data_IF_338465963761
#
_entry.id   IF_338465963761
#
_cell.length_a   1.000
_cell.length_b   1.000
_cell.length_c   1.000
_cell.angle_alpha   90.00
_cell.angle_beta   90.00
_cell.angle_gamma   90.00
#
_symmetry.space_group_name_H-M   'P 1'
#
loop_
_entity.id
_entity.type
_entity.pdbx_description
1 polymer ?
2 non-polymer ?
3 non-polymer ?
4 water ?
#
# COMPACT_ATOMS: atom_id res chain seq x y z
N UNK A 2 -2.72 16.09 21.05
CA UNK A 2 -3.87 16.15 20.16
C UNK A 2 -3.50 16.70 18.77
N UNK A 3 -4.44 16.53 17.87
CA UNK A 3 -4.27 16.64 16.43
C UNK A 3 -5.32 17.63 15.97
N UNK A 4 -4.96 18.52 15.05
CA UNK A 4 -5.90 19.53 14.56
C UNK A 4 -6.17 19.32 13.07
N UNK A 5 -7.31 18.72 12.76
CA UNK A 5 -7.63 18.44 11.36
C UNK A 5 -7.66 19.73 10.56
N UNK A 6 -8.05 20.84 11.18
CA UNK A 6 -8.11 22.10 10.45
C UNK A 6 -6.72 22.58 10.07
N UNK A 7 -5.74 22.44 10.96
CA UNK A 7 -4.38 22.83 10.60
C UNK A 7 -3.82 21.91 9.52
N UNK A 8 -4.09 20.60 9.66
CA UNK A 8 -3.62 19.63 8.66
C UNK A 8 -4.24 19.95 7.30
N UNK A 9 -5.57 20.13 7.26
CA UNK A 9 -6.24 20.41 5.99
C UNK A 9 -5.63 21.61 5.29
N UNK A 10 -5.20 22.63 6.05
CA UNK A 10 -4.63 23.81 5.42
C UNK A 10 -3.37 23.49 4.62
N UNK A 11 -2.71 22.37 4.90
CA UNK A 11 -1.49 22.02 4.16
C UNK A 11 -1.78 21.41 2.78
N UNK A 12 -3.03 21.10 2.45
CA UNK A 12 -3.37 20.32 1.25
C UNK A 12 -4.13 21.17 0.24
N UNK A 13 -3.46 21.73 -0.77
CA UNK A 13 -4.14 22.68 -1.67
C UNK A 13 -5.32 22.11 -2.44
N UNK A 14 -5.35 20.81 -2.75
CA UNK A 14 -6.48 20.23 -3.46
C UNK A 14 -7.76 20.30 -2.64
N UNK A 15 -7.66 20.31 -1.31
CA UNK A 15 -8.88 20.29 -0.53
C UNK A 15 -9.75 21.54 -0.70
N UNK A 16 -9.22 22.63 -1.28
CA UNK A 16 -9.99 23.84 -1.59
C UNK A 16 -10.78 23.72 -2.88
N UNK A 17 -10.50 22.70 -3.67
CA UNK A 17 -11.02 22.54 -5.02
C UNK A 17 -12.55 22.42 -4.99
N UNK A 18 -13.18 22.79 -6.11
CA UNK A 18 -14.60 22.59 -6.30
C UNK A 18 -14.83 21.55 -7.41
N UNK A 19 -15.82 20.70 -7.21
CA UNK A 19 -16.21 19.69 -8.19
C UNK A 19 -17.69 19.85 -8.45
N UNK A 20 -18.07 19.93 -9.73
CA UNK A 20 -19.49 20.09 -10.10
C UNK A 20 -20.11 21.33 -9.45
N UNK A 21 -19.30 22.36 -9.20
CA UNK A 21 -19.78 23.55 -8.55
C UNK A 21 -19.88 23.48 -7.05
N UNK A 22 -19.62 22.32 -6.45
CA UNK A 22 -19.69 22.16 -5.01
C UNK A 22 -18.31 21.89 -4.41
N UNK A 23 -18.13 22.11 -3.10
CA UNK A 23 -16.82 21.85 -2.48
C UNK A 23 -16.51 20.36 -2.39
N UNK A 24 -15.29 20.00 -2.81
CA UNK A 24 -14.88 18.61 -2.90
C UNK A 24 -14.85 17.97 -1.52
N UNK A 25 -15.43 16.77 -1.44
CA UNK A 25 -15.20 15.87 -0.31
C UNK A 25 -14.42 14.67 -0.87
N UNK A 26 -13.12 14.66 -0.68
CA UNK A 26 -12.26 13.60 -1.23
C UNK A 26 -12.24 12.45 -0.25
N UNK A 27 -13.03 11.42 -0.54
CA UNK A 27 -13.04 10.19 0.24
C UNK A 27 -12.46 9.02 -0.55
N UNK A 28 -11.37 9.24 -1.27
CA UNK A 28 -10.80 8.20 -2.11
C UNK A 28 -9.29 8.08 -1.89
N UNK A 29 -8.85 8.31 -0.66
CA UNK A 29 -7.43 8.25 -0.35
C UNK A 29 -6.85 6.85 -0.45
N UNK A 30 -7.67 5.82 -0.27
CA UNK A 30 -7.17 4.46 -0.42
C UNK A 30 -6.74 4.17 -1.86
N UNK A 31 -7.35 4.84 -2.85
CA UNK A 31 -6.85 4.77 -4.22
C UNK A 31 -5.57 5.58 -4.36
N UNK A 32 -5.56 6.80 -3.85
CA UNK A 32 -4.34 7.60 -3.82
C UNK A 32 -4.61 8.81 -2.94
N UNK A 33 -3.60 9.25 -2.22
CA UNK A 33 -3.77 10.31 -1.23
C UNK A 33 -3.40 11.66 -1.84
N UNK A 34 -4.09 12.70 -1.40
CA UNK A 34 -3.64 14.05 -1.73
C UNK A 34 -2.31 14.31 -1.02
N UNK A 35 -1.58 15.31 -1.52
CA UNK A 35 -0.24 15.60 -1.03
C UNK A 35 -0.20 17.00 -0.41
N UNK A 36 0.54 17.18 0.68
CA UNK A 36 0.71 18.52 1.25
C UNK A 36 1.68 19.37 0.43
N UNK A 37 1.55 20.69 0.62
CA UNK A 37 2.49 21.63 0.03
C UNK A 37 3.93 21.27 0.36
N UNK A 38 4.17 20.79 1.57
CA UNK A 38 5.53 20.43 1.96
C UNK A 38 6.11 19.36 1.03
N UNK A 39 5.27 18.43 0.57
CA UNK A 39 5.75 17.39 -0.33
C UNK A 39 5.91 17.93 -1.74
N UNK A 40 4.90 18.66 -2.22
CA UNK A 40 4.94 19.23 -3.55
C UNK A 40 6.12 20.17 -3.72
N UNK A 41 6.34 21.05 -2.74
CA UNK A 41 7.42 22.02 -2.87
C UNK A 41 8.79 21.40 -2.72
N UNK A 42 8.93 20.35 -1.89
CA UNK A 42 10.23 19.71 -1.73
C UNK A 42 10.72 19.15 -3.08
N UNK A 43 9.85 18.43 -3.77
CA UNK A 43 10.16 17.93 -5.10
C UNK A 43 10.46 19.09 -6.05
N UNK A 44 9.56 20.08 -6.12
CA UNK A 44 9.76 21.20 -7.05
C UNK A 44 11.06 21.95 -6.75
N UNK A 45 11.39 22.15 -5.47
CA UNK A 45 12.61 22.84 -5.11
C UNK A 45 13.85 22.07 -5.55
N UNK A 46 13.80 20.75 -5.43
CA UNK A 46 14.89 19.91 -5.93
C UNK A 46 15.14 20.16 -7.41
N UNK A 47 14.08 20.13 -8.21
CA UNK A 47 14.20 20.40 -9.65
C UNK A 47 14.72 21.81 -9.91
N UNK A 48 14.31 22.79 -9.09
CA UNK A 48 14.67 24.19 -9.33
C UNK A 48 16.10 24.52 -8.94
N UNK A 49 16.69 23.84 -7.96
CA UNK A 49 17.97 24.25 -7.42
C UNK A 49 19.00 23.15 -7.30
N UNK A 50 18.62 21.87 -7.36
CA UNK A 50 19.57 20.83 -7.01
C UNK A 50 19.70 19.69 -7.99
N UNK A 51 19.03 19.79 -9.13
CA UNK A 51 18.87 18.62 -9.99
C UNK A 51 20.16 18.22 -10.70
N UNK A 52 20.41 16.91 -10.76
CA UNK A 52 21.50 16.30 -11.54
C UNK A 52 21.24 14.80 -11.61
N UNK A 53 22.02 14.09 -12.43
CA UNK A 53 22.03 12.63 -12.36
C UNK A 53 22.70 12.19 -11.08
N UNK A 54 22.31 11.00 -10.58
CA UNK A 54 22.73 10.55 -9.25
C UNK A 54 23.60 9.31 -9.29
N UNK A 55 24.61 9.27 -10.13
CA UNK A 55 25.28 7.98 -10.13
C UNK A 55 26.66 8.06 -9.49
N UNK A 56 26.73 8.61 -8.27
CA UNK A 56 27.99 8.97 -7.64
C UNK A 56 28.86 9.73 -8.64
N UNK A 57 28.24 10.61 -9.42
CA UNK A 57 28.95 11.41 -10.39
C UNK A 57 29.95 12.36 -9.73
N UNK A 58 30.90 12.82 -10.55
CA UNK A 58 32.01 13.55 -9.96
C UNK A 58 31.60 14.95 -9.52
N UNK A 59 30.78 15.66 -10.31
CA UNK A 59 30.53 17.06 -10.01
C UNK A 59 29.59 17.24 -8.83
N UNK A 60 29.58 18.46 -8.30
CA UNK A 60 28.93 18.76 -7.02
C UNK A 60 27.44 18.40 -7.03
N UNK A 61 26.69 18.89 -8.02
CA UNK A 61 25.25 18.62 -8.03
C UNK A 61 24.97 17.11 -8.02
N UNK A 62 25.70 16.36 -8.84
CA UNK A 62 25.52 14.91 -8.89
C UNK A 62 25.88 14.26 -7.55
N UNK A 63 26.95 14.73 -6.91
CA UNK A 63 27.34 14.12 -5.63
C UNK A 63 26.34 14.47 -4.54
N UNK A 64 25.86 15.72 -4.51
CA UNK A 64 24.86 16.09 -3.52
C UNK A 64 23.54 15.38 -3.76
N UNK A 65 23.19 15.18 -5.03
CA UNK A 65 21.94 14.50 -5.35
C UNK A 65 21.99 13.04 -4.92
N UNK A 66 23.14 12.38 -5.14
CA UNK A 66 23.28 11.00 -4.67
C UNK A 66 23.11 10.93 -3.17
N UNK A 67 23.71 11.88 -2.45
CA UNK A 67 23.60 11.90 -1.00
C UNK A 67 22.16 12.09 -0.55
N UNK A 68 21.42 12.98 -1.20
CA UNK A 68 20.01 13.19 -0.84
C UNK A 68 19.22 11.89 -0.98
N UNK A 69 19.49 11.13 -2.04
CA UNK A 69 18.75 9.90 -2.28
C UNK A 69 19.08 8.84 -1.23
N UNK A 70 20.35 8.73 -0.84
CA UNK A 70 20.68 7.76 0.19
C UNK A 70 20.16 8.18 1.56
N UNK A 71 20.08 9.49 1.81
CA UNK A 71 19.44 9.95 3.04
C UNK A 71 17.97 9.58 3.09
N UNK A 72 17.26 9.66 1.96
CA UNK A 72 15.86 9.25 1.96
C UNK A 72 15.74 7.77 2.24
N UNK A 73 16.66 6.96 1.70
CA UNK A 73 16.66 5.51 2.00
C UNK A 73 16.81 5.29 3.50
N UNK A 74 17.75 6.00 4.13
CA UNK A 74 17.94 5.90 5.57
C UNK A 74 16.67 6.35 6.31
N UNK A 75 16.11 7.50 5.94
CA UNK A 75 14.87 7.94 6.59
C UNK A 75 13.77 6.89 6.45
N UNK A 76 13.66 6.25 5.30
CA UNK A 76 12.60 5.28 5.13
C UNK A 76 12.84 4.06 6.02
N UNK A 77 14.09 3.61 6.14
CA UNK A 77 14.36 2.45 7.00
C UNK A 77 14.00 2.75 8.45
N UNK A 78 14.26 3.96 8.92
CA UNK A 78 13.87 4.35 10.27
C UNK A 78 12.35 4.43 10.41
N UNK A 79 11.66 4.82 9.34
CA UNK A 79 10.22 4.96 9.41
C UNK A 79 9.56 3.61 9.70
N UNK A 80 10.07 2.54 9.08
CA UNK A 80 9.54 1.19 9.31
C UNK A 80 10.38 0.40 10.28
N UNK A 81 11.33 1.04 10.96
CA UNK A 81 12.23 0.38 11.92
C UNK A 81 12.96 -0.82 11.33
N UNK A 82 13.42 -0.71 10.09
CA UNK A 82 14.32 -1.73 9.57
C UNK A 82 15.67 -1.59 10.26
N UNK A 83 16.39 -2.70 10.37
CA UNK A 83 17.68 -2.65 11.07
C UNK A 83 18.70 -1.83 10.31
N UNK A 84 18.66 -1.85 8.97
CA UNK A 84 19.67 -1.20 8.15
C UNK A 84 19.05 -0.56 6.92
N UNK A 85 19.61 0.58 6.50
CA UNK A 85 19.08 1.24 5.32
C UNK A 85 19.28 0.42 4.06
N UNK A 86 20.27 -0.46 4.04
CA UNK A 86 20.52 -1.29 2.87
C UNK A 86 19.55 -2.45 2.76
N UNK A 87 18.59 -2.56 3.66
CA UNK A 87 17.48 -3.50 3.49
C UNK A 87 16.31 -2.93 2.70
N UNK A 88 16.41 -1.69 2.20
CA UNK A 88 15.32 -1.08 1.46
C UNK A 88 15.71 -0.88 0.00
N UNK A 89 14.80 -1.29 -0.89
CA UNK A 89 14.95 -1.10 -2.32
C UNK A 89 13.89 -0.10 -2.78
N UNK A 90 14.29 0.82 -3.66
CA UNK A 90 13.39 1.77 -4.29
C UNK A 90 12.77 1.12 -5.53
N UNK A 91 11.43 1.02 -5.53
CA UNK A 91 10.66 0.42 -6.62
C UNK A 91 9.65 1.47 -7.08
N UNK A 92 8.95 1.18 -8.19
CA UNK A 92 7.95 2.12 -8.69
C UNK A 92 6.72 2.16 -7.78
N UNK A 93 6.45 1.08 -7.06
CA UNK A 93 5.31 1.02 -6.15
C UNK A 93 5.14 -0.39 -5.64
N UNK A 94 4.08 -0.57 -4.86
CA UNK A 94 3.79 -1.89 -4.29
C UNK A 94 3.72 -2.97 -5.35
N UNK A 95 3.06 -2.69 -6.48
CA UNK A 95 2.93 -3.69 -7.55
C UNK A 95 4.30 -4.13 -8.06
N UNK A 96 5.15 -3.19 -8.43
CA UNK A 96 6.46 -3.58 -8.93
C UNK A 96 7.27 -4.30 -7.85
N UNK A 97 7.10 -3.91 -6.60
CA UNK A 97 7.89 -4.53 -5.55
C UNK A 97 7.54 -5.99 -5.34
N UNK A 98 6.26 -6.33 -5.42
CA UNK A 98 5.82 -7.72 -5.29
C UNK A 98 6.30 -8.56 -6.47
N UNK A 99 6.19 -8.03 -7.69
CA UNK A 99 6.77 -8.67 -8.87
C UNK A 99 8.26 -8.95 -8.67
N UNK A 100 9.01 -7.96 -8.16
CA UNK A 100 10.44 -8.14 -7.98
C UNK A 100 10.73 -9.35 -7.10
N UNK A 101 10.05 -9.45 -5.96
CA UNK A 101 10.22 -10.60 -5.09
C UNK A 101 9.81 -11.89 -5.79
N UNK A 102 8.70 -11.84 -6.53
CA UNK A 102 8.23 -13.06 -7.18
C UNK A 102 9.22 -13.56 -8.22
N UNK A 103 9.91 -12.66 -8.93
CA UNK A 103 10.83 -13.07 -9.97
C UNK A 103 12.21 -13.40 -9.40
N UNK A 104 12.80 -12.46 -8.65
CA UNK A 104 14.13 -12.70 -8.11
C UNK A 104 14.12 -13.80 -7.06
N UNK A 105 13.39 -13.60 -5.95
CA UNK A 105 13.42 -14.61 -4.91
C UNK A 105 12.57 -15.83 -5.26
N UNK A 106 11.41 -15.62 -5.88
CA UNK A 106 10.52 -16.73 -6.15
C UNK A 106 11.13 -17.75 -7.10
N UNK A 107 11.75 -17.27 -8.18
CA UNK A 107 12.23 -18.18 -9.22
C UNK A 107 13.33 -19.11 -8.72
N UNK A 108 14.00 -18.80 -7.62
CA UNK A 108 15.07 -19.65 -7.14
C UNK A 108 14.82 -20.22 -5.75
N UNK A 109 13.61 -20.06 -5.21
CA UNK A 109 13.29 -20.69 -3.94
C UNK A 109 12.00 -21.49 -3.96
N UNK A 110 11.27 -21.46 -5.06
CA UNK A 110 9.98 -22.12 -5.16
C UNK A 110 10.07 -23.10 -6.31
N UNK A 111 10.06 -24.40 -5.99
CA UNK A 111 10.26 -25.47 -6.95
C UNK A 111 8.96 -26.25 -7.12
N UNK A 112 8.92 -27.02 -8.21
CA UNK A 112 7.72 -27.81 -8.52
C UNK A 112 7.32 -28.65 -7.31
N UNK A 113 6.01 -28.70 -7.05
CA UNK A 113 5.51 -29.40 -5.90
C UNK A 113 5.51 -28.61 -4.61
N UNK A 114 6.10 -27.41 -4.58
CA UNK A 114 5.96 -26.54 -3.43
C UNK A 114 4.59 -25.84 -3.47
N UNK A 115 4.25 -25.14 -2.40
CA UNK A 115 3.05 -24.31 -2.40
C UNK A 115 3.34 -22.90 -1.86
N UNK A 116 2.52 -21.95 -2.31
CA UNK A 116 2.48 -20.58 -1.81
C UNK A 116 1.07 -20.32 -1.29
N UNK A 117 0.97 -19.61 -0.17
CA UNK A 117 -0.32 -19.29 0.45
C UNK A 117 -0.57 -17.78 0.34
N UNK A 118 -1.72 -17.42 -0.23
CA UNK A 118 -2.22 -16.04 -0.18
C UNK A 118 -3.55 -16.08 0.56
N UNK A 119 -4.22 -14.93 0.66
CA UNK A 119 -5.54 -14.89 1.27
C UNK A 119 -6.56 -14.46 0.23
N UNK A 120 -7.83 -14.65 0.56
CA UNK A 120 -8.91 -14.32 -0.36
C UNK A 120 -9.20 -12.83 -0.41
N UNK A 121 -8.63 -12.03 0.50
CA UNK A 121 -8.84 -10.59 0.48
C UNK A 121 -7.70 -9.84 -0.20
N UNK A 122 -6.74 -10.53 -0.80
CA UNK A 122 -5.61 -9.84 -1.41
C UNK A 122 -6.04 -8.98 -2.58
N UNK A 123 -5.37 -7.85 -2.77
CA UNK A 123 -5.52 -7.12 -4.02
C UNK A 123 -4.81 -7.87 -5.15
N UNK A 124 -5.14 -7.49 -6.39
CA UNK A 124 -4.56 -8.19 -7.54
C UNK A 124 -3.04 -8.14 -7.52
N UNK A 125 -2.47 -7.02 -7.06
CA UNK A 125 -1.02 -6.89 -6.95
C UNK A 125 -0.39 -8.04 -6.15
N UNK A 126 -1.11 -8.58 -5.18
CA UNK A 126 -0.60 -9.68 -4.37
C UNK A 126 -1.27 -11.00 -4.74
N UNK A 127 -1.73 -11.13 -5.99
CA UNK A 127 -2.28 -12.39 -6.48
C UNK A 127 -1.58 -12.77 -7.78
N UNK A 128 -1.71 -11.90 -8.79
CA UNK A 128 -1.18 -12.24 -10.12
C UNK A 128 0.29 -12.62 -10.10
N UNK A 129 1.20 -11.90 -9.42
CA UNK A 129 2.60 -12.35 -9.41
C UNK A 129 2.78 -13.77 -8.93
N UNK A 130 1.96 -14.23 -7.98
CA UNK A 130 2.13 -15.58 -7.48
C UNK A 130 1.47 -16.61 -8.39
N UNK A 131 0.39 -16.21 -9.06
CA UNK A 131 -0.20 -17.05 -10.10
C UNK A 131 0.81 -17.27 -11.22
N UNK A 132 1.35 -16.19 -11.78
CA UNK A 132 2.36 -16.29 -12.82
C UNK A 132 3.55 -17.13 -12.37
N UNK A 133 3.98 -16.94 -11.12
CA UNK A 133 5.12 -17.72 -10.63
C UNK A 133 4.78 -19.21 -10.52
N UNK A 134 3.61 -19.52 -9.95
CA UNK A 134 3.19 -20.91 -9.80
C UNK A 134 3.09 -21.60 -11.15
N UNK A 135 2.66 -20.89 -12.19
CA UNK A 135 2.75 -21.38 -13.56
C UNK A 135 4.19 -21.76 -13.91
N UNK A 136 5.09 -20.77 -13.98
CA UNK A 136 6.49 -21.00 -14.32
C UNK A 136 7.07 -22.26 -13.65
N UNK A 137 7.06 -22.31 -12.32
CA UNK A 137 7.76 -23.38 -11.61
C UNK A 137 6.89 -24.60 -11.31
N UNK A 138 5.61 -24.57 -11.69
CA UNK A 138 4.70 -25.67 -11.40
C UNK A 138 4.48 -25.91 -9.91
N UNK A 139 4.05 -24.87 -9.19
CA UNK A 139 3.71 -25.00 -7.77
C UNK A 139 2.21 -24.73 -7.59
N UNK A 140 1.75 -24.81 -6.35
CA UNK A 140 0.33 -24.69 -6.03
C UNK A 140 0.07 -23.42 -5.24
N UNK A 141 -0.88 -22.60 -5.70
CA UNK A 141 -1.32 -21.41 -4.99
C UNK A 141 -2.49 -21.76 -4.08
N UNK A 142 -2.26 -21.74 -2.77
CA UNK A 142 -3.29 -22.02 -1.77
C UNK A 142 -3.83 -20.71 -1.22
N UNK A 143 -5.07 -20.72 -0.75
CA UNK A 143 -5.82 -19.50 -0.43
C UNK A 143 -6.47 -19.64 0.94
N UNK A 144 -6.19 -18.69 1.84
CA UNK A 144 -6.89 -18.61 3.12
C UNK A 144 -8.25 -17.96 2.87
N UNK A 145 -9.35 -18.64 3.18
CA UNK A 145 -10.68 -18.09 2.89
C UNK A 145 -11.13 -17.09 3.96
N UNK A 146 -12.23 -16.41 3.66
CA UNK A 146 -12.80 -15.38 4.52
C UNK A 146 -13.98 -15.91 5.34
N UNK A 147 -14.24 -15.24 6.45
CA UNK A 147 -15.49 -15.31 7.19
C UNK A 147 -16.42 -14.22 6.70
N UNK A 148 -17.73 -14.38 6.91
CA UNK A 148 -18.67 -13.32 6.49
C UNK A 148 -18.34 -11.93 7.00
N UNK A 149 -17.74 -11.81 8.19
CA UNK A 149 -17.42 -10.50 8.72
C UNK A 149 -16.17 -9.88 8.13
N UNK A 150 -15.52 -10.53 7.17
CA UNK A 150 -14.34 -9.95 6.55
C UNK A 150 -13.03 -10.27 7.21
N UNK A 151 -13.01 -11.23 8.14
CA UNK A 151 -11.76 -11.71 8.72
C UNK A 151 -11.35 -13.02 8.07
N UNK A 152 -10.06 -13.33 8.17
CA UNK A 152 -9.56 -14.61 7.69
C UNK A 152 -10.08 -15.76 8.55
N UNK A 153 -10.40 -16.89 7.90
CA UNK A 153 -10.68 -18.13 8.62
C UNK A 153 -9.36 -18.75 9.06
N UNK A 154 -8.87 -18.34 10.22
CA UNK A 154 -7.58 -18.84 10.66
C UNK A 154 -7.59 -20.33 10.99
N UNK A 155 -8.78 -20.92 11.23
CA UNK A 155 -8.84 -22.35 11.53
C UNK A 155 -8.39 -23.20 10.37
N UNK A 156 -8.34 -22.66 9.15
CA UNK A 156 -7.91 -23.45 8.01
C UNK A 156 -6.41 -23.46 7.82
N UNK A 157 -5.65 -22.70 8.61
CA UNK A 157 -4.21 -22.68 8.42
C UNK A 157 -3.56 -24.06 8.47
N UNK A 158 -3.94 -24.98 9.38
CA UNK A 158 -3.32 -26.32 9.39
C UNK A 158 -3.45 -27.09 8.08
N UNK A 159 -4.55 -26.92 7.36
CA UNK A 159 -4.68 -27.60 6.09
C UNK A 159 -3.90 -26.94 4.97
N UNK A 160 -3.40 -25.72 5.18
CA UNK A 160 -2.68 -24.99 4.14
C UNK A 160 -1.17 -25.03 4.32
N UNK A 161 -0.69 -24.98 5.55
CA UNK A 161 0.74 -25.00 5.82
C UNK A 161 1.25 -26.44 5.90
N UNK A 162 2.33 -26.73 5.22
CA UNK A 162 3.04 -28.01 5.38
C UNK A 162 4.54 -27.78 5.18
N UNK A 163 5.28 -28.86 4.93
CA UNK A 163 6.73 -28.74 4.79
C UNK A 163 7.13 -28.12 3.46
N UNK A 164 6.27 -28.23 2.46
CA UNK A 164 6.52 -27.67 1.13
C UNK A 164 5.96 -26.23 0.96
N UNK A 165 5.55 -25.58 2.05
CA UNK A 165 5.12 -24.18 1.96
C UNK A 165 6.34 -23.28 1.97
N UNK A 166 6.58 -22.60 0.85
CA UNK A 166 7.74 -21.72 0.75
C UNK A 166 7.44 -20.29 1.17
N UNK A 167 6.20 -19.83 1.02
CA UNK A 167 5.93 -18.41 1.17
C UNK A 167 4.47 -18.16 1.52
N UNK A 168 4.25 -17.31 2.52
CA UNK A 168 2.96 -16.71 2.80
C UNK A 168 2.99 -15.26 2.33
N UNK A 169 2.09 -14.89 1.41
CA UNK A 169 1.97 -13.51 0.96
C UNK A 169 0.61 -12.99 1.42
N UNK A 170 0.64 -12.00 2.32
CA UNK A 170 -0.56 -11.63 3.07
C UNK A 170 -0.64 -10.11 3.17
N UNK A 171 -1.86 -9.60 3.14
CA UNK A 171 -2.04 -8.15 3.26
C UNK A 171 -2.03 -7.73 4.73
N UNK A 172 -1.43 -6.58 5.00
CA UNK A 172 -1.45 -6.04 6.35
C UNK A 172 -2.84 -5.49 6.68
N UNK A 173 -3.37 -4.64 5.80
CA UNK A 173 -4.72 -4.09 5.91
C UNK A 173 -5.42 -4.21 4.55
N UNK A 174 -6.64 -4.73 4.55
CA UNK A 174 -7.41 -4.88 3.32
C UNK A 174 -7.82 -3.51 2.77
N UNK A 175 -7.64 -3.32 1.47
CA UNK A 175 -8.03 -2.08 0.83
C UNK A 175 -9.54 -1.96 0.62
N UNK A 176 -10.31 -2.99 0.94
CA UNK A 176 -11.76 -2.97 0.81
C UNK A 176 -12.45 -3.11 2.16
N UNK A 177 -12.03 -4.11 2.95
CA UNK A 177 -12.72 -4.39 4.20
C UNK A 177 -12.17 -3.58 5.36
N UNK A 178 -10.95 -3.05 5.23
CA UNK A 178 -10.30 -2.40 6.35
C UNK A 178 -9.86 -3.35 7.46
N UNK A 179 -9.98 -4.66 7.23
CA UNK A 179 -9.51 -5.65 8.19
C UNK A 179 -7.99 -5.52 8.34
N UNK A 180 -7.53 -5.53 9.60
CA UNK A 180 -6.11 -5.65 9.88
C UNK A 180 -5.82 -7.08 10.30
N UNK A 181 -4.88 -7.71 9.64
CA UNK A 181 -4.65 -9.13 9.89
C UNK A 181 -3.64 -9.35 11.01
N UNK A 182 -3.76 -10.48 11.72
CA UNK A 182 -2.84 -10.77 12.82
C UNK A 182 -1.46 -11.20 12.34
N UNK A 183 -0.69 -10.25 11.82
CA UNK A 183 0.54 -10.58 11.11
C UNK A 183 1.56 -11.24 12.02
N UNK A 184 1.73 -10.72 13.23
CA UNK A 184 2.78 -11.24 14.09
C UNK A 184 2.62 -12.74 14.32
N UNK A 185 1.41 -13.18 14.62
CA UNK A 185 1.17 -14.60 14.87
C UNK A 185 1.27 -15.42 13.58
N UNK A 186 0.71 -14.93 12.47
CA UNK A 186 0.81 -15.72 11.25
C UNK A 186 2.26 -15.90 10.82
N UNK A 187 3.09 -14.88 11.06
CA UNK A 187 4.50 -14.96 10.71
C UNK A 187 5.22 -16.00 11.57
N UNK A 188 4.92 -16.02 12.88
CA UNK A 188 5.43 -17.08 13.74
C UNK A 188 5.09 -18.46 13.19
N UNK A 189 3.82 -18.68 12.81
CA UNK A 189 3.43 -19.97 12.24
C UNK A 189 4.18 -20.26 10.96
N UNK A 190 4.26 -19.27 10.06
CA UNK A 190 4.91 -19.53 8.79
C UNK A 190 6.37 -19.88 8.99
N UNK A 191 7.03 -19.21 9.93
CA UNK A 191 8.44 -19.49 10.14
C UNK A 191 8.66 -20.86 10.75
N UNK A 192 7.70 -21.38 11.51
CA UNK A 192 7.84 -22.73 12.04
C UNK A 192 7.98 -23.77 10.93
N UNK A 193 7.51 -23.47 9.73
CA UNK A 193 7.68 -24.37 8.59
C UNK A 193 8.77 -23.95 7.63
N UNK A 194 9.59 -22.96 8.01
CA UNK A 194 10.59 -22.44 7.10
C UNK A 194 10.01 -21.74 5.90
N UNK A 195 8.78 -21.24 6.00
CA UNK A 195 8.24 -20.40 4.95
C UNK A 195 8.62 -18.94 5.22
N UNK A 196 8.86 -18.20 4.14
CA UNK A 196 9.04 -16.76 4.27
C UNK A 196 7.67 -16.06 4.20
N UNK A 197 7.63 -14.82 4.68
CA UNK A 197 6.40 -14.03 4.65
C UNK A 197 6.67 -12.70 3.96
N UNK A 198 5.93 -12.43 2.88
CA UNK A 198 5.83 -11.09 2.32
C UNK A 198 4.54 -10.44 2.83
N UNK A 199 4.66 -9.22 3.34
CA UNK A 199 3.51 -8.44 3.80
C UNK A 199 3.26 -7.32 2.80
N UNK A 200 2.03 -7.26 2.31
CA UNK A 200 1.59 -6.15 1.46
C UNK A 200 1.08 -5.06 2.40
N UNK A 201 1.87 -4.00 2.56
CA UNK A 201 1.59 -2.96 3.53
C UNK A 201 1.01 -1.70 2.91
N UNK A 202 0.53 -1.80 1.67
CA UNK A 202 0.08 -0.61 0.93
C UNK A 202 -0.93 0.22 1.72
N UNK A 203 -1.82 -0.43 2.47
CA UNK A 203 -2.87 0.26 3.20
C UNK A 203 -2.59 0.35 4.69
N UNK A 204 -1.35 0.13 5.11
CA UNK A 204 -1.02 0.13 6.53
C UNK A 204 -0.16 1.32 6.96
N UNK A 205 0.84 1.68 6.16
CA UNK A 205 1.86 2.61 6.58
C UNK A 205 1.36 4.01 6.91
N UNK A 206 0.15 4.38 6.46
CA UNK A 206 -0.36 5.72 6.73
C UNK A 206 -1.29 5.77 7.93
N UNK A 207 -1.64 4.64 8.52
CA UNK A 207 -2.66 4.62 9.57
C UNK A 207 -2.08 4.47 10.98
N UNK A 208 -0.91 3.87 11.13
CA UNK A 208 -0.32 3.68 12.45
C UNK A 208 1.12 3.24 12.27
N UNK A 209 1.95 3.35 13.33
CA UNK A 209 3.35 2.95 13.21
C UNK A 209 3.48 1.50 12.76
N UNK A 210 4.52 1.23 11.98
CA UNK A 210 4.78 -0.10 11.47
C UNK A 210 6.24 -0.41 11.76
N UNK A 211 6.52 -1.62 12.23
CA UNK A 211 7.82 -1.98 12.77
C UNK A 211 8.14 -3.38 12.25
N UNK A 212 9.00 -3.45 11.23
CA UNK A 212 9.26 -4.73 10.59
C UNK A 212 10.15 -5.63 11.43
N UNK A 213 10.90 -5.08 12.38
CA UNK A 213 11.63 -5.95 13.30
C UNK A 213 10.68 -6.65 14.25
N UNK A 214 9.67 -5.94 14.76
CA UNK A 214 8.68 -6.57 15.62
C UNK A 214 7.79 -7.56 14.86
N UNK A 215 7.42 -7.24 13.61
CA UNK A 215 6.64 -8.18 12.83
C UNK A 215 7.43 -9.42 12.48
N UNK A 216 8.74 -9.24 12.24
CA UNK A 216 9.64 -10.29 11.76
C UNK A 216 9.31 -10.78 10.36
N UNK A 217 8.57 -9.99 9.58
CA UNK A 217 8.33 -10.33 8.18
C UNK A 217 9.63 -10.36 7.38
N UNK A 218 9.64 -11.14 6.32
CA UNK A 218 10.83 -11.25 5.49
C UNK A 218 10.84 -10.21 4.36
N UNK A 219 9.66 -9.78 3.92
CA UNK A 219 9.51 -8.75 2.90
C UNK A 219 8.34 -7.86 3.30
N UNK A 220 8.44 -6.57 2.97
CA UNK A 220 7.37 -5.64 3.25
C UNK A 220 7.38 -4.59 2.15
N UNK A 221 6.21 -4.28 1.58
CA UNK A 221 6.10 -3.33 0.48
C UNK A 221 5.04 -2.30 0.75
N UNK A 222 5.25 -1.08 0.25
CA UNK A 222 4.21 -0.06 0.25
C UNK A 222 4.51 0.98 -0.83
N UNK A 223 3.54 1.86 -1.08
CA UNK A 223 3.61 2.83 -2.17
C UNK A 223 3.66 4.25 -1.63
N UNK A 224 4.49 5.07 -2.26
CA UNK A 224 4.61 6.45 -1.83
C UNK A 224 3.34 7.25 -2.00
N UNK A 225 2.58 6.98 -3.08
CA UNK A 225 1.45 7.87 -3.39
C UNK A 225 0.29 7.70 -2.40
N UNK A 226 0.17 6.55 -1.75
CA UNK A 226 -0.85 6.43 -0.72
C UNK A 226 -0.40 7.03 0.59
N UNK A 227 0.89 7.28 0.73
CA UNK A 227 1.48 7.87 1.93
C UNK A 227 1.68 9.37 1.76
N UNK A 228 0.75 10.06 1.12
CA UNK A 228 0.80 11.50 0.89
C UNK A 228 2.02 11.93 0.09
N UNK A 229 2.58 11.01 -0.70
CA UNK A 229 3.78 11.29 -1.44
C UNK A 229 3.56 11.26 -2.94
N UNK A 230 4.61 11.52 -3.72
CA UNK A 230 4.46 11.54 -5.17
C UNK A 230 4.17 10.17 -5.73
N UNK A 231 3.68 10.16 -6.97
CA UNK A 231 3.55 8.91 -7.69
C UNK A 231 4.91 8.43 -8.18
N UNK A 232 4.96 7.18 -8.61
CA UNK A 232 6.17 6.64 -9.21
C UNK A 232 7.23 6.18 -8.24
N UNK A 233 6.89 5.96 -6.97
CA UNK A 233 7.92 5.54 -6.01
C UNK A 233 7.27 4.71 -4.92
N UNK A 234 8.00 3.68 -4.48
CA UNK A 234 7.57 2.81 -3.40
C UNK A 234 8.79 2.22 -2.73
N UNK A 235 8.55 1.40 -1.71
CA UNK A 235 9.61 0.83 -0.90
C UNK A 235 9.39 -0.66 -0.79
N UNK A 236 10.46 -1.44 -1.03
CA UNK A 236 10.50 -2.86 -0.74
C UNK A 236 11.54 -3.07 0.35
N UNK A 237 11.09 -3.54 1.50
CA UNK A 237 11.99 -3.98 2.58
C UNK A 237 12.22 -5.47 2.45
N UNK A 238 13.47 -5.91 2.55
CA UNK A 238 13.84 -7.32 2.56
C UNK A 238 14.89 -7.52 3.64
N UNK A 239 14.75 -8.57 4.45
CA UNK A 239 15.77 -8.91 5.43
C UNK A 239 17.12 -9.04 4.74
N UNK A 240 18.14 -8.45 5.35
CA UNK A 240 19.48 -8.38 4.74
C UNK A 240 19.98 -9.76 4.32
N UNK A 241 19.78 -10.77 5.18
CA UNK A 241 20.27 -12.11 4.87
C UNK A 241 19.63 -12.65 3.59
N UNK A 242 18.32 -12.46 3.45
CA UNK A 242 17.63 -12.86 2.22
C UNK A 242 18.08 -12.01 1.04
N UNK A 243 18.16 -10.69 1.25
CA UNK A 243 18.38 -9.78 0.12
C UNK A 243 19.76 -9.97 -0.51
N UNK A 244 20.79 -10.24 0.32
CA UNK A 244 22.12 -10.46 -0.23
C UNK A 244 22.23 -11.73 -1.04
N UNK A 245 21.26 -12.65 -0.94
CA UNK A 245 21.27 -13.88 -1.74
C UNK A 245 20.46 -13.78 -3.02
N UNK A 246 19.68 -12.69 -3.22
CA UNK A 246 18.76 -12.72 -4.35
C UNK A 246 19.48 -12.36 -5.66
N UNK A 247 19.19 -13.07 -6.75
CA UNK A 247 19.78 -12.72 -8.05
C UNK A 247 19.05 -11.53 -8.66
N UNK A 248 19.57 -10.96 -9.74
CA UNK A 248 18.93 -9.78 -10.33
C UNK A 248 17.67 -10.08 -11.15
N UNK A 249 17.01 -8.99 -11.56
CA UNK A 249 15.77 -9.00 -12.32
C UNK A 249 15.86 -8.03 -13.50
N UNK A 250 15.60 -6.75 -13.27
CA UNK A 250 15.77 -5.73 -14.30
C UNK A 250 17.25 -5.43 -14.46
N UNK A 251 17.73 -5.49 -15.70
CA UNK A 251 19.15 -5.38 -16.01
C UNK A 251 19.52 -4.13 -16.81
N UNK A 252 20.64 -3.52 -16.43
CA UNK A 252 21.18 -2.41 -17.21
C UNK A 252 22.26 -1.67 -16.45
N UNK A 253 22.37 -0.37 -16.73
CA UNK A 253 23.33 0.46 -16.01
C UNK A 253 22.95 0.64 -14.54
N UNK A 254 23.97 0.85 -13.71
CA UNK A 254 23.86 1.13 -12.28
C UNK A 254 23.56 -0.09 -11.42
N UNK A 255 23.12 -1.19 -12.03
CA UNK A 255 22.99 -2.46 -11.33
C UNK A 255 24.02 -3.48 -11.79
N UNK A 256 24.77 -3.21 -12.86
CA UNK A 256 25.96 -3.97 -13.19
C UNK A 256 27.14 -3.50 -12.35
N UNK A 257 28.11 -4.39 -12.18
CA UNK A 257 29.45 -3.99 -11.78
C UNK A 257 30.39 -3.91 -12.99
N UNK A 258 30.34 -4.88 -13.91
CA UNK A 258 31.10 -4.85 -15.15
C UNK A 258 30.24 -5.41 -16.29
N UNK A 259 30.51 -4.94 -17.49
CA UNK A 259 29.89 -5.48 -18.71
C UNK A 259 31.01 -5.77 -19.72
N UNK A 260 31.07 -7.01 -20.17
CA UNK A 260 31.99 -7.40 -21.23
C UNK A 260 31.23 -8.12 -22.32
N UNK A 261 31.56 -7.82 -23.57
CA UNK A 261 30.93 -8.55 -24.67
C UNK A 261 31.49 -9.94 -24.85
N UNK A 262 32.62 -10.27 -24.22
CA UNK A 262 33.17 -11.62 -24.30
C UNK A 262 33.16 -12.35 -22.97
N UNK A 263 33.34 -11.66 -21.86
CA UNK A 263 33.37 -12.27 -20.54
C UNK A 263 32.04 -12.14 -19.79
N UNK A 264 31.01 -11.61 -20.42
CA UNK A 264 29.73 -11.50 -19.72
C UNK A 264 29.71 -10.35 -18.71
N UNK A 265 28.75 -10.43 -17.79
CA UNK A 265 28.41 -9.29 -16.94
C UNK A 265 28.31 -9.72 -15.48
N UNK A 266 28.82 -8.88 -14.58
CA UNK A 266 28.68 -9.09 -13.15
C UNK A 266 27.82 -7.96 -12.55
N UNK A 267 27.28 -8.21 -11.36
CA UNK A 267 26.30 -7.30 -10.75
C UNK A 267 26.80 -6.72 -9.43
N UNK A 268 26.26 -5.56 -9.08
CA UNK A 268 26.67 -4.90 -7.86
C UNK A 268 25.85 -5.41 -6.68
N UNK A 269 26.23 -4.99 -5.46
CA UNK A 269 25.57 -5.48 -4.25
C UNK A 269 24.15 -4.92 -4.13
N UNK A 270 23.31 -5.67 -3.44
CA UNK A 270 22.01 -5.16 -3.02
C UNK A 270 22.21 -4.07 -1.97
N UNK A 271 21.29 -3.10 -1.88
CA UNK A 271 20.03 -2.99 -2.65
C UNK A 271 20.23 -2.48 -4.07
N UNK A 272 21.40 -1.92 -4.38
CA UNK A 272 21.56 -1.25 -5.68
C UNK A 272 21.45 -2.21 -6.85
N UNK A 273 21.71 -3.50 -6.63
CA UNK A 273 21.52 -4.53 -7.66
C UNK A 273 20.13 -4.45 -8.30
N UNK A 274 19.14 -3.99 -7.56
CA UNK A 274 17.74 -4.05 -7.98
C UNK A 274 17.18 -2.70 -8.42
N UNK A 275 18.05 -1.71 -8.62
CA UNK A 275 17.66 -0.36 -9.05
C UNK A 275 18.42 -0.10 -10.35
N UNK A 276 17.80 -0.40 -11.47
CA UNK A 276 18.44 -0.27 -12.78
C UNK A 276 18.04 1.04 -13.44
N UNK A 277 18.93 1.56 -14.25
CA UNK A 277 18.65 2.80 -14.93
C UNK A 277 18.63 3.98 -13.99
N UNK A 278 18.01 5.04 -14.46
CA UNK A 278 17.97 6.28 -13.70
C UNK A 278 16.86 6.21 -12.66
N UNK A 279 17.18 6.30 -11.37
CA UNK A 279 16.13 6.31 -10.33
C UNK A 279 15.20 7.50 -10.50
N UNK A 280 14.03 7.36 -9.90
CA UNK A 280 13.04 8.44 -9.90
C UNK A 280 13.42 9.38 -8.74
N UNK A 281 14.45 10.21 -8.98
CA UNK A 281 14.94 11.09 -7.90
C UNK A 281 13.89 12.10 -7.47
N UNK A 282 13.19 12.70 -8.43
CA UNK A 282 12.09 13.58 -8.05
C UNK A 282 11.15 12.92 -7.07
N UNK A 283 10.71 11.71 -7.40
CA UNK A 283 9.82 10.99 -6.51
C UNK A 283 10.45 10.65 -5.18
N UNK A 284 11.73 10.25 -5.20
CA UNK A 284 12.43 9.90 -3.95
C UNK A 284 12.50 11.11 -3.01
N UNK A 285 12.85 12.28 -3.55
CA UNK A 285 12.86 13.52 -2.78
C UNK A 285 11.49 13.79 -2.16
N UNK A 286 10.42 13.70 -2.96
CA UNK A 286 9.08 13.94 -2.43
C UNK A 286 8.68 12.91 -1.40
N UNK A 287 9.11 11.66 -1.57
CA UNK A 287 8.79 10.63 -0.58
C UNK A 287 9.47 10.94 0.75
N UNK A 288 10.74 11.36 0.70
CA UNK A 288 11.41 11.82 1.90
C UNK A 288 10.61 12.87 2.63
N UNK A 289 10.11 13.86 1.90
CA UNK A 289 9.32 14.92 2.52
C UNK A 289 8.03 14.38 3.10
N UNK A 290 7.38 13.45 2.40
CA UNK A 290 6.15 12.88 2.91
C UNK A 290 6.37 12.15 4.22
N UNK A 291 7.49 11.42 4.34
CA UNK A 291 7.79 10.72 5.60
C UNK A 291 8.01 11.71 6.74
N UNK A 292 8.76 12.79 6.49
CA UNK A 292 8.94 13.83 7.51
C UNK A 292 7.62 14.45 7.91
N UNK A 293 6.76 14.75 6.93
CA UNK A 293 5.49 15.37 7.25
C UNK A 293 4.65 14.46 8.13
N UNK A 294 4.55 13.19 7.76
CA UNK A 294 3.77 12.25 8.56
C UNK A 294 4.39 12.07 9.95
N UNK A 295 5.71 11.95 10.02
CA UNK A 295 6.37 11.83 11.33
C UNK A 295 6.13 13.07 12.20
N UNK A 296 6.11 14.26 11.59
CA UNK A 296 5.87 15.48 12.36
C UNK A 296 4.47 15.49 12.98
N UNK A 297 3.46 14.97 12.28
CA UNK A 297 2.14 14.88 12.87
C UNK A 297 2.08 13.78 13.91
N UNK A 298 2.82 12.69 13.72
CA UNK A 298 2.80 11.55 14.62
C UNK A 298 1.78 10.52 14.19
N UNK A 299 2.24 9.33 13.83
CA UNK A 299 1.31 8.28 13.42
C UNK A 299 0.35 7.92 14.54
N UNK A 300 0.77 8.01 15.81
CA UNK A 300 -0.18 7.69 16.87
C UNK A 300 -1.27 8.75 16.98
N UNK A 301 -0.96 10.01 16.70
CA UNK A 301 -2.05 11.00 16.68
C UNK A 301 -2.95 10.81 15.48
N UNK A 302 -2.36 10.44 14.33
CA UNK A 302 -3.17 10.16 13.14
C UNK A 302 -4.13 9.01 13.42
N UNK A 303 -3.59 7.90 13.96
CA UNK A 303 -4.44 6.75 14.27
C UNK A 303 -5.61 7.17 15.14
N UNK A 304 -5.34 7.96 16.18
CA UNK A 304 -6.38 8.34 17.12
C UNK A 304 -7.46 9.16 16.44
N UNK A 305 -7.07 10.17 15.67
CA UNK A 305 -8.07 10.94 14.94
C UNK A 305 -8.86 10.06 13.97
N UNK A 306 -8.16 9.21 13.21
CA UNK A 306 -8.84 8.40 12.19
C UNK A 306 -9.82 7.42 12.82
N UNK A 307 -9.42 6.82 13.95
CA UNK A 307 -10.31 5.87 14.61
C UNK A 307 -11.60 6.56 15.08
N UNK A 308 -11.49 7.80 15.57
CA UNK A 308 -12.68 8.54 15.99
C UNK A 308 -13.55 8.90 14.80
N UNK A 309 -12.93 9.34 13.71
CA UNK A 309 -13.69 9.63 12.51
C UNK A 309 -14.39 8.38 12.01
N UNK A 310 -13.69 7.24 12.04
CA UNK A 310 -14.29 5.98 11.60
C UNK A 310 -15.47 5.60 12.49
N UNK A 311 -15.30 5.66 13.81
CA UNK A 311 -16.39 5.33 14.72
C UNK A 311 -17.57 6.29 14.55
N UNK A 312 -17.30 7.56 14.26
CA UNK A 312 -18.40 8.48 14.01
C UNK A 312 -19.15 8.08 12.74
N UNK A 313 -18.42 7.80 11.66
CA UNK A 313 -19.05 7.47 10.40
C UNK A 313 -19.90 6.22 10.51
N UNK A 314 -19.36 5.16 11.11
CA UNK A 314 -20.14 3.94 11.25
C UNK A 314 -21.39 4.19 12.07
N UNK A 315 -21.29 5.05 13.07
CA UNK A 315 -22.47 5.36 13.88
C UNK A 315 -23.52 6.09 13.04
N UNK A 316 -23.11 7.14 12.31
CA UNK A 316 -24.05 7.89 11.49
C UNK A 316 -24.62 7.05 10.35
N UNK A 317 -23.83 6.15 9.77
CA UNK A 317 -24.34 5.39 8.64
C UNK A 317 -25.47 4.46 9.03
N UNK A 318 -25.65 4.19 10.32
CA UNK A 318 -26.76 3.37 10.76
C UNK A 318 -28.11 3.96 10.34
N UNK A 319 -28.17 5.28 10.13
CA UNK A 319 -29.42 5.92 9.75
C UNK A 319 -29.64 5.94 8.25
N UNK A 320 -28.86 5.22 7.46
CA UNK A 320 -29.08 5.08 6.04
C UNK A 320 -29.87 3.78 5.81
N UNK A 321 -31.06 3.85 5.25
CA UNK A 321 -31.85 2.63 5.05
C UNK A 321 -31.20 1.74 4.00
N UNK A 322 -31.33 0.42 4.20
CA UNK A 322 -30.93 -0.60 3.22
C UNK A 322 -29.44 -0.57 2.89
N UNK A 323 -28.62 -0.02 3.77
CA UNK A 323 -27.20 0.04 3.54
C UNK A 323 -26.58 -1.28 3.99
N UNK A 324 -25.85 -1.92 3.08
CA UNK A 324 -25.07 -3.11 3.40
C UNK A 324 -23.62 -2.71 3.57
N UNK A 325 -23.02 -3.04 4.71
CA UNK A 325 -21.60 -2.80 4.93
C UNK A 325 -20.86 -4.14 4.86
N UNK A 326 -19.62 -4.09 4.35
CA UNK A 326 -18.80 -5.28 4.22
C UNK A 326 -17.55 -5.12 5.06
N UNK A 327 -17.30 -6.07 5.96
CA UNK A 327 -16.10 -6.01 6.77
C UNK A 327 -16.39 -5.96 8.26
N UNK A 328 -15.33 -5.99 9.06
CA UNK A 328 -15.49 -6.02 10.51
C UNK A 328 -15.78 -4.63 11.06
N UNK A 329 -16.16 -4.62 12.34
CA UNK A 329 -16.45 -3.36 13.01
C UNK A 329 -15.20 -2.54 13.32
N UNK A 330 -14.08 -3.21 13.62
CA UNK A 330 -12.83 -2.49 13.91
C UNK A 330 -12.00 -2.27 12.65
N UNK A 331 -12.61 -1.77 11.58
CA UNK A 331 -11.91 -1.55 10.33
C UNK A 331 -11.03 -0.30 10.38
N UNK A 332 -9.96 -0.32 9.58
CA UNK A 332 -9.10 0.85 9.39
C UNK A 332 -9.35 1.44 8.01
N UNK A 333 -9.40 2.78 7.95
CA UNK A 333 -9.28 3.49 6.68
C UNK A 333 -10.47 3.53 5.75
N UNK A 334 -11.12 2.39 5.48
CA UNK A 334 -12.10 2.34 4.41
C UNK A 334 -13.41 1.74 4.89
N UNK A 335 -14.49 2.19 4.26
CA UNK A 335 -15.81 1.63 4.48
C UNK A 335 -16.33 1.21 3.12
N UNK A 336 -16.50 -0.09 2.94
CA UNK A 336 -17.08 -0.66 1.72
C UNK A 336 -18.57 -0.92 1.94
N UNK A 337 -19.40 -0.53 0.97
CA UNK A 337 -20.84 -0.67 1.14
C UNK A 337 -21.53 -0.80 -0.20
N UNK A 338 -22.77 -1.29 -0.15
CA UNK A 338 -23.73 -1.16 -1.25
C UNK A 338 -25.04 -0.61 -0.69
N UNK A 339 -25.76 0.11 -1.54
CA UNK A 339 -27.00 0.79 -1.14
C UNK A 339 -28.16 0.07 -1.83
N UNK A 340 -29.00 -0.58 -1.03
CA UNK A 340 -30.09 -1.37 -1.55
C UNK A 340 -29.67 -2.27 -2.70
N UNK A 341 -30.47 -2.31 -3.75
CA UNK A 341 -30.14 -3.07 -4.93
C UNK A 341 -29.58 -2.19 -6.04
N UNK A 342 -29.24 -0.94 -5.73
CA UNK A 342 -28.71 -0.03 -6.74
C UNK A 342 -27.27 -0.41 -7.11
N UNK A 343 -26.93 -0.23 -8.39
CA UNK A 343 -25.56 -0.49 -8.83
C UNK A 343 -24.61 0.51 -8.17
N UNK A 344 -23.48 -0.01 -7.68
CA UNK A 344 -22.47 0.85 -7.09
C UNK A 344 -22.03 1.96 -8.05
N UNK A 345 -21.93 1.64 -9.34
CA UNK A 345 -21.62 2.67 -10.32
C UNK A 345 -22.60 3.85 -10.20
N UNK A 346 -23.90 3.57 -10.10
CA UNK A 346 -24.87 4.66 -10.01
C UNK A 346 -24.73 5.41 -8.70
N UNK A 347 -24.59 4.69 -7.59
CA UNK A 347 -24.45 5.35 -6.29
C UNK A 347 -23.24 6.30 -6.33
N UNK A 348 -22.11 5.82 -6.82
CA UNK A 348 -20.93 6.65 -6.90
C UNK A 348 -21.10 7.83 -7.85
N UNK A 349 -21.90 7.68 -8.90
CA UNK A 349 -22.14 8.80 -9.80
C UNK A 349 -22.96 9.89 -9.13
N UNK A 350 -23.96 9.50 -8.35
CA UNK A 350 -24.73 10.50 -7.60
C UNK A 350 -23.85 11.18 -6.56
N UNK A 351 -23.03 10.42 -5.85
CA UNK A 351 -22.16 11.04 -4.86
C UNK A 351 -21.19 12.02 -5.49
N UNK A 352 -20.69 11.70 -6.69
CA UNK A 352 -19.80 12.64 -7.38
C UNK A 352 -20.57 13.88 -7.81
N UNK A 353 -21.85 13.70 -8.15
CA UNK A 353 -22.68 14.84 -8.50
C UNK A 353 -22.84 15.79 -7.32
N UNK A 354 -22.79 15.28 -6.09
CA UNK A 354 -22.78 16.11 -4.89
C UNK A 354 -21.38 16.58 -4.50
N UNK A 355 -20.36 16.33 -5.30
CA UNK A 355 -19.00 16.71 -4.96
C UNK A 355 -18.25 15.76 -4.04
N UNK A 356 -18.76 14.55 -3.85
CA UNK A 356 -18.16 13.57 -2.96
C UNK A 356 -17.50 12.50 -3.80
N UNK A 357 -16.18 12.34 -3.63
CA UNK A 357 -15.40 11.39 -4.40
C UNK A 357 -15.28 10.08 -3.61
N UNK A 358 -15.96 9.04 -4.06
CA UNK A 358 -15.78 7.69 -3.55
C UNK A 358 -15.36 6.81 -4.73
N UNK A 359 -14.90 5.61 -4.42
CA UNK A 359 -14.50 4.67 -5.45
C UNK A 359 -15.59 3.63 -5.63
N UNK A 360 -15.79 3.21 -6.87
CA UNK A 360 -16.72 2.12 -7.19
C UNK A 360 -15.99 1.07 -8.02
N UNK A 361 -16.60 -0.11 -8.12
CA UNK A 361 -16.04 -1.17 -8.93
C UNK A 361 -15.55 -2.32 -8.08
N UNK A 362 -14.59 -3.06 -8.61
CA UNK A 362 -14.09 -4.23 -7.92
C UNK A 362 -12.88 -3.96 -7.03
N UNK A 363 -12.30 -2.76 -7.09
CA UNK A 363 -11.23 -2.37 -6.18
C UNK A 363 -10.01 -3.26 -6.30
N UNK A 364 -9.76 -3.77 -7.51
CA UNK A 364 -8.67 -4.70 -7.78
C UNK A 364 -8.67 -5.88 -6.81
N UNK A 365 -9.87 -6.31 -6.41
CA UNK A 365 -10.03 -7.42 -5.50
C UNK A 365 -11.20 -8.28 -5.94
N UNK A 366 -11.13 -8.79 -7.18
CA UNK A 366 -12.24 -9.58 -7.71
C UNK A 366 -12.54 -10.83 -6.91
N UNK A 367 -11.57 -11.60 -6.41
CA UNK A 367 -11.96 -12.75 -5.57
C UNK A 367 -12.68 -12.35 -4.31
N UNK A 368 -12.38 -11.17 -3.78
CA UNK A 368 -13.13 -10.67 -2.63
C UNK A 368 -14.56 -10.33 -3.01
N UNK A 369 -14.76 -9.71 -4.18
CA UNK A 369 -16.11 -9.46 -4.66
C UNK A 369 -16.88 -10.76 -4.84
N UNK A 370 -16.22 -11.79 -5.39
CA UNK A 370 -16.91 -13.05 -5.64
C UNK A 370 -17.32 -13.72 -4.35
N UNK A 371 -16.46 -13.67 -3.32
CA UNK A 371 -16.82 -14.22 -2.03
C UNK A 371 -18.13 -13.63 -1.53
N UNK A 372 -18.31 -12.32 -1.67
CA UNK A 372 -19.54 -11.67 -1.22
C UNK A 372 -20.65 -11.72 -2.25
N UNK A 373 -20.42 -12.39 -3.38
CA UNK A 373 -21.47 -12.59 -4.38
C UNK A 373 -22.05 -11.27 -4.86
N UNK A 374 -21.20 -10.26 -5.00
CA UNK A 374 -21.56 -9.01 -5.67
C UNK A 374 -20.53 -8.76 -6.76
N UNK A 375 -20.87 -7.98 -7.75
CA UNK A 375 -19.88 -7.63 -8.78
C UNK A 375 -19.04 -6.41 -8.41
N UNK A 376 -19.56 -5.57 -7.52
CA UNK A 376 -18.88 -4.32 -7.22
C UNK A 376 -19.36 -3.81 -5.86
N UNK A 377 -18.60 -2.86 -5.31
CA UNK A 377 -18.96 -2.17 -4.08
C UNK A 377 -18.57 -0.71 -4.23
N UNK A 378 -19.19 0.13 -3.41
CA UNK A 378 -18.72 1.48 -3.18
C UNK A 378 -17.74 1.46 -2.01
N UNK A 379 -16.83 2.41 -1.99
CA UNK A 379 -15.90 2.49 -0.89
C UNK A 379 -15.55 3.94 -0.60
N UNK A 380 -15.67 4.33 0.65
CA UNK A 380 -15.25 5.64 1.12
C UNK A 380 -14.02 5.46 2.02
N UNK A 381 -12.97 6.23 1.76
CA UNK A 381 -11.80 6.29 2.64
C UNK A 381 -11.93 7.49 3.56
N UNK A 382 -11.61 7.29 4.84
CA UNK A 382 -11.63 8.36 5.84
C UNK A 382 -10.20 8.56 6.30
N UNK A 383 -9.52 9.55 5.72
CA UNK A 383 -8.10 9.79 5.98
C UNK A 383 -7.93 10.91 7.01
N UNK A 384 -6.67 11.23 7.32
CA UNK A 384 -6.38 12.17 8.39
C UNK A 384 -6.84 13.58 8.08
N UNK A 385 -7.15 13.89 6.83
CA UNK A 385 -7.60 15.24 6.49
C UNK A 385 -9.09 15.33 6.23
N UNK A 386 -9.84 14.24 6.45
CA UNK A 386 -11.28 14.24 6.29
C UNK A 386 -11.98 14.63 7.60
N UNK A 387 -13.20 15.15 7.49
CA UNK A 387 -13.87 15.81 8.61
C UNK A 387 -15.23 15.17 8.89
N UNK A 388 -15.70 15.38 10.12
CA UNK A 388 -17.06 14.95 10.48
C UNK A 388 -18.08 15.52 9.50
N UNK A 389 -17.88 16.76 9.06
CA UNK A 389 -18.83 17.32 8.11
C UNK A 389 -18.84 16.54 6.80
N UNK A 390 -17.67 16.07 6.35
CA UNK A 390 -17.65 15.26 5.13
C UNK A 390 -18.39 13.94 5.33
N UNK A 391 -18.25 13.31 6.49
CA UNK A 391 -19.08 12.14 6.80
C UNK A 391 -20.57 12.49 6.68
N UNK A 392 -20.97 13.63 7.23
CA UNK A 392 -22.37 14.04 7.20
C UNK A 392 -22.86 14.20 5.76
N UNK A 393 -22.03 14.81 4.89
CA UNK A 393 -22.42 14.91 3.49
C UNK A 393 -22.61 13.52 2.88
N UNK A 394 -21.76 12.57 3.26
CA UNK A 394 -21.91 11.23 2.68
C UNK A 394 -23.20 10.57 3.15
N UNK A 395 -23.52 10.72 4.44
CA UNK A 395 -24.74 10.12 4.99
C UNK A 395 -25.97 10.75 4.35
N UNK A 396 -26.02 12.08 4.32
CA UNK A 396 -27.13 12.74 3.65
C UNK A 396 -27.22 12.33 2.19
N UNK A 397 -26.08 12.24 1.51
CA UNK A 397 -26.10 11.85 0.11
C UNK A 397 -26.71 10.48 -0.11
N UNK A 398 -26.36 9.51 0.73
CA UNK A 398 -26.92 8.17 0.57
C UNK A 398 -28.42 8.18 0.83
N UNK A 399 -28.86 8.92 1.85
CA UNK A 399 -30.30 9.04 2.13
C UNK A 399 -31.03 9.63 0.93
N UNK A 400 -30.50 10.72 0.37
CA UNK A 400 -31.13 11.31 -0.81
C UNK A 400 -31.19 10.33 -1.96
N UNK A 401 -30.09 9.59 -2.20
CA UNK A 401 -30.07 8.65 -3.32
C UNK A 401 -31.09 7.54 -3.09
N UNK A 402 -31.22 7.09 -1.85
CA UNK A 402 -32.18 6.03 -1.57
C UNK A 402 -33.59 6.50 -1.85
N UNK A 403 -33.91 7.72 -1.40
CA UNK A 403 -35.25 8.26 -1.57
C UNK A 403 -35.55 8.53 -3.03
N UNK A 404 -34.57 9.03 -3.78
CA UNK A 404 -34.80 9.37 -5.18
C UNK A 404 -34.94 8.13 -6.04
N UNK A 405 -34.07 7.14 -5.83
CA UNK A 405 -34.07 5.95 -6.68
C UNK A 405 -34.88 4.79 -6.13
N UNK A 406 -35.25 4.83 -4.85
CA UNK A 406 -36.07 3.78 -4.28
C UNK A 406 -37.48 3.86 -4.84
#
# INVERSE_FOLDING_TARGET
MIFSVDKVRADFPVLSREVNGLPLAYLDSAASAQKPSQVIDAEAEFYRHGYAAVHRGIHTLSAQATEKMENVRKRASLFINARSAEELVFVRGTTEGINLVANSWGNSNVRAGDNIIISQMEAHANIVPWQMLCARVGAELRVIPLNPDGTLQLETLPTLFDEKTRLLAITHVSNVLGTENPLAEMITLAHQHGAKVLVDGAQAVMHHPVDVQALDCDFYVFSGHKLYGPTGIGILYVKEALLQEMPPWEGGGSMIATVSLSEGTTWTKAPWRFEAGTPNTGGIIGLGAALEYVSALGLNNIAEYEQNLMHYALSQLESVPDLTLYGPQNRLGVIAFNLGKHHAYDVGSFLDNYGIAVRTGHHCAMPLMAYYNVPAMCRASLAMYNTHEEVDRLVTGLQRIHRLLG
#
